data_IF_861367457099
#
_entry.id   IF_861367457099
#
_cell.length_a   1.000
_cell.length_b   1.000
_cell.length_c   1.000
_cell.angle_alpha   90.00
_cell.angle_beta   90.00
_cell.angle_gamma   90.00
#
_symmetry.space_group_name_H-M   'P 1'
#
loop_
_entity.id
_entity.type
_entity.pdbx_description
1 polymer ?
#
# COMPACT_ATOMS: atom_id res chain seq x y z
N UNK A 1 23.56 -13.40 4.75
CA UNK A 1 21.93 -12.40 5.00
C UNK A 1 21.32 -12.73 3.51
N UNK A 2 19.86 -13.15 4.85
CA UNK A 2 18.84 -13.19 3.93
C UNK A 2 18.08 -12.65 3.42
N UNK A 3 17.82 -12.12 2.03
CA UNK A 3 17.04 -11.30 1.82
C UNK A 3 15.32 -11.18 2.43
N UNK A 4 14.63 -10.09 2.82
CA UNK A 4 13.33 -10.12 2.65
C UNK A 4 12.11 -11.15 1.70
N UNK A 5 11.84 -12.01 1.95
CA UNK A 5 10.78 -12.71 1.19
C UNK A 5 9.97 -11.88 0.82
N UNK A 6 9.51 -11.43 0.10
CA UNK A 6 8.18 -10.47 -1.11
C UNK A 6 8.08 -12.21 -1.41
N UNK A 7 6.64 -12.64 -1.45
CA UNK A 7 6.57 -13.80 -1.83
C UNK A 7 5.73 -13.31 -3.21
N UNK A 8 6.96 -14.24 -4.15
CA UNK A 8 6.48 -14.77 -5.41
C UNK A 8 6.09 -15.78 -5.23
N UNK A 9 4.26 -16.19 -5.73
CA UNK A 9 3.82 -17.69 -6.07
C UNK A 9 3.50 -17.21 -7.71
N UNK A 10 4.70 -18.17 -8.65
CA UNK A 10 4.14 -18.31 -9.76
C UNK A 10 2.99 -19.35 -9.97
N UNK A 11 1.81 -19.06 -11.00
CA UNK A 11 0.36 -19.70 -11.04
C UNK A 11 1.41 -20.44 -12.42
N UNK A 12 1.37 -21.96 -12.91
CA UNK A 12 1.20 -21.99 -13.97
C UNK A 12 -0.37 -22.26 -14.66
N UNK A 13 -0.12 -21.24 -15.88
CA UNK A 13 -1.35 -21.19 -16.50
C UNK A 13 -2.37 -22.28 -17.15
N UNK A 14 -3.44 -22.16 -17.14
CA UNK A 14 -4.70 -23.03 -17.76
C UNK A 14 -5.29 -23.81 -16.99
N UNK A 15 -6.30 -24.46 -17.40
CA UNK A 15 -7.47 -25.21 -16.91
C UNK A 15 -8.49 -24.94 -14.88
N UNK A 16 -8.81 -23.91 -14.73
CA UNK A 16 -9.62 -23.87 -14.15
C UNK A 16 -10.73 -22.41 -13.90
N UNK A 17 -10.77 -21.87 -15.17
CA UNK A 17 -11.74 -21.10 -15.22
C UNK A 17 -13.04 -21.80 -15.64
N UNK A 18 -13.26 -22.94 -16.15
CA UNK A 18 -14.24 -23.47 -16.61
C UNK A 18 -15.31 -24.36 -15.37
N UNK A 19 -14.43 -24.43 -14.32
CA UNK A 19 -15.30 -24.83 -13.24
C UNK A 19 -16.30 -24.05 -12.47
N UNK A 20 -16.02 -22.40 -12.50
CA UNK A 20 -16.38 -21.70 -11.61
C UNK A 20 -17.88 -21.00 -12.47
N UNK A 21 -17.53 -20.86 -13.85
CA UNK A 21 -18.69 -20.72 -14.66
C UNK A 21 -19.86 -21.55 -14.74
N UNK A 22 -19.33 -23.03 -14.70
CA UNK A 22 -20.21 -24.04 -14.58
C UNK A 22 -21.16 -24.12 -13.47
N UNK A 23 -20.11 -24.06 -11.76
CA UNK A 23 -20.82 -23.63 -10.75
C UNK A 23 -22.09 -22.40 -10.70
N UNK A 24 -21.33 -21.45 -11.15
CA UNK A 24 -22.13 -20.67 -11.57
C UNK A 24 -23.53 -20.81 -12.46
N UNK A 25 -23.42 -21.43 -13.37
CA UNK A 25 -24.34 -21.74 -14.05
C UNK A 25 -25.50 -22.86 -13.36
N UNK A 26 -25.13 -23.33 -12.31
CA UNK A 26 -25.64 -24.74 -11.71
C UNK A 26 -26.56 -23.98 -10.95
N UNK A 27 -25.70 -23.21 -10.36
CA UNK A 27 -26.50 -22.61 -8.95
C UNK A 27 -27.35 -21.07 -9.82
N UNK A 28 -27.92 -20.84 -10.78
CA UNK A 28 -28.58 -20.28 -11.43
C UNK A 28 -30.04 -21.01 -12.25
N UNK A 29 -29.76 -22.35 -12.47
CA UNK A 29 -30.52 -23.43 -12.61
C UNK A 29 -31.16 -24.07 -11.27
N UNK A 30 -30.27 -24.03 -10.71
CA UNK A 30 -30.87 -24.77 -9.52
C UNK A 30 -31.78 -23.53 -9.06
N UNK A 31 -31.63 -22.27 -8.73
CA UNK A 31 -32.48 -21.42 -8.50
C UNK A 31 -33.94 -20.88 -9.31
N UNK A 32 -33.90 -21.00 -10.34
CA UNK A 32 -34.83 -21.14 -11.49
C UNK A 32 -35.88 -21.97 -11.37
N UNK A 33 -35.56 -23.86 -11.01
CA UNK A 33 -36.27 -24.83 -10.77
C UNK A 33 -37.11 -24.28 -9.51
N UNK A 34 -36.13 -23.61 -8.37
CA UNK A 34 -37.28 -23.57 -6.84
C UNK A 34 -37.98 -22.47 -7.07
N UNK A 35 -38.02 -21.49 -7.68
CA UNK A 35 -38.54 -20.59 -8.24
C UNK A 35 -39.82 -21.31 -9.16
N UNK A 36 -39.72 -22.00 -9.97
CA UNK A 36 -40.80 -22.76 -10.77
C UNK A 36 -40.98 -22.18 -12.18
N UNK A 37 -39.95 -21.42 -12.28
CA UNK A 37 -40.22 -19.90 -13.69
C UNK A 37 -38.37 -20.44 -14.44
N UNK A 38 -39.11 -20.26 -15.94
CA UNK A 38 -37.49 -20.14 -16.48
C UNK A 38 -36.71 -19.27 -17.07
N UNK A 39 -35.67 -19.85 -17.43
CA UNK A 39 -33.93 -19.30 -16.62
C UNK A 39 -33.78 -17.58 -18.12
N UNK A 40 -34.89 -17.64 -18.67
CA UNK A 40 -34.86 -16.68 -19.51
C UNK A 40 -36.01 -15.56 -18.99
N UNK A 41 -36.72 -16.14 -18.38
CA UNK A 41 -37.71 -14.88 -17.80
C UNK A 41 -37.44 -14.43 -16.56
N UNK A 42 -36.32 -14.82 -15.69
CA UNK A 42 -35.59 -14.32 -14.35
C UNK A 42 -34.74 -13.31 -14.48
N UNK A 43 -34.24 -13.63 -16.12
CA UNK A 43 -32.88 -12.70 -16.77
C UNK A 43 -33.68 -11.03 -17.09
N UNK A 44 -35.31 -11.24 -17.76
CA UNK A 44 -36.02 -10.37 -18.23
C UNK A 44 -36.17 -9.50 -17.53
N UNK A 45 -36.68 -10.29 -15.70
CA UNK A 45 -36.91 -9.71 -14.65
C UNK A 45 -36.09 -8.59 -14.16
N UNK A 46 -34.95 -8.83 -13.82
CA UNK A 46 -33.64 -8.25 -13.52
C UNK A 46 -33.60 -7.44 -14.43
N UNK A 47 -33.50 -7.31 -15.91
CA UNK A 47 -33.48 -6.08 -16.55
C UNK A 47 -34.60 -5.08 -16.21
N UNK A 48 -35.63 -5.70 -16.03
CA UNK A 48 -36.83 -4.40 -16.49
C UNK A 48 -36.72 -3.56 -14.99
N UNK A 49 -36.36 -4.78 -13.72
CA UNK A 49 -36.09 -3.50 -12.55
C UNK A 49 -35.24 -2.43 -12.12
N UNK A 50 -34.12 -2.62 -13.24
CA UNK A 50 -32.89 -1.94 -12.90
C UNK A 50 -33.31 -0.51 -13.79
N UNK A 51 -34.34 -0.25 -14.78
CA UNK A 51 -34.99 0.32 -15.62
C UNK A 51 -36.00 1.32 -15.16
N UNK A 52 -36.72 1.16 -14.31
CA UNK A 52 -37.67 1.90 -13.69
C UNK A 52 -37.47 3.21 -12.46
N UNK A 53 -36.10 3.15 -11.97
CA UNK A 53 -35.74 3.62 -10.67
C UNK A 53 -35.26 5.06 -10.84
N UNK A 54 -36.12 6.14 -11.55
CA UNK A 54 -35.90 7.61 -11.50
C UNK A 54 -36.13 8.53 -9.83
N UNK A 55 -35.45 9.76 -9.63
CA UNK A 55 -35.64 10.09 -8.34
C UNK A 55 -36.45 11.01 -7.95
N UNK A 56 -37.63 10.44 -7.26
CA UNK A 56 -38.33 11.90 -6.25
C UNK A 56 -38.79 11.22 -4.84
N UNK A 57 -38.68 12.18 -3.91
CA UNK A 57 -39.20 11.94 -2.60
C UNK A 57 -40.63 12.25 -2.34
N UNK A 58 -40.54 10.98 -1.28
CA UNK A 58 -42.13 11.27 -0.31
C UNK A 58 -41.75 10.32 1.33
N UNK A 59 -42.65 10.58 1.98
CA UNK A 59 -42.26 11.17 3.34
C UNK A 59 -42.89 9.30 3.93
N UNK A 60 -42.00 8.93 5.02
CA UNK A 60 -42.56 8.06 6.26
C UNK A 60 -43.91 7.98 6.32
N UNK A 61 -44.38 6.47 6.69
CA UNK A 61 -44.25 6.05 8.44
C UNK A 61 -43.77 4.83 8.91
N UNK A 62 -44.08 5.30 10.35
CA UNK A 62 -43.15 3.94 11.21
C UNK A 62 -44.23 2.34 11.51
N UNK A 63 -43.55 1.23 11.44
CA UNK A 63 -43.83 0.03 11.93
C UNK A 63 -42.94 -0.53 12.73
N UNK A 64 -43.24 -0.61 14.07
CA UNK A 64 -42.38 -1.46 14.77
C UNK A 64 -42.08 -3.40 14.48
N UNK A 65 -40.76 -3.85 14.13
CA UNK A 65 -41.08 -5.02 14.23
C UNK A 65 -39.24 -5.58 14.02
N UNK A 66 -39.58 -6.31 15.48
CA UNK A 66 -38.46 -6.79 15.99
C UNK A 66 -37.39 -7.86 15.17
N UNK A 67 -36.12 -7.63 14.67
CA UNK A 67 -35.77 -9.09 14.46
C UNK A 67 -34.74 -8.52 14.44
N UNK A 68 -33.31 -9.60 15.26
CA UNK A 68 -32.35 -9.56 15.41
C UNK A 68 -31.53 -10.33 14.44
N UNK A 69 -30.74 -9.31 13.50
CA UNK A 69 -29.54 -9.91 13.03
C UNK A 69 -28.49 -9.15 13.10
N UNK A 70 -27.83 -9.42 13.51
CA UNK A 70 -26.13 -8.63 13.92
C UNK A 70 -25.53 -8.15 12.46
N UNK A 71 -25.57 -6.91 12.38
CA UNK A 71 -25.05 -6.24 11.94
C UNK A 71 -23.61 -6.05 12.62
N UNK A 72 -22.25 -6.43 12.04
CA UNK A 72 -20.85 -6.03 12.38
C UNK A 72 -21.04 -4.26 11.62
N UNK A 73 -21.58 -3.71 13.02
CA UNK A 73 -21.03 -2.31 12.48
C UNK A 73 -19.51 -2.31 13.21
N UNK A 74 -18.73 -1.57 11.95
CA UNK A 74 -17.42 -1.01 12.88
C UNK A 74 -17.53 -0.02 14.05
N UNK A 75 -17.22 -0.95 15.48
CA UNK A 75 -17.08 0.19 16.62
C UNK A 75 -16.25 1.07 16.60
N UNK A 76 -17.11 2.53 16.44
CA UNK A 76 -16.92 3.84 16.49
C UNK A 76 -16.21 4.01 17.67
N UNK A 77 -15.37 3.52 18.51
CA UNK A 77 -15.29 3.50 19.81
C UNK A 77 -13.43 3.39 19.50
N UNK A 78 -12.48 3.77 18.82
CA UNK A 78 -11.25 4.68 18.92
C UNK A 78 -11.30 6.31 18.34
N UNK A 79 -10.90 6.28 20.28
CA UNK A 79 -10.43 8.36 19.79
C UNK A 79 -9.40 7.68 18.52
N UNK A 80 -9.49 8.82 18.01
CA UNK A 80 -8.16 8.91 16.98
C UNK A 80 -6.99 9.67 17.53
N UNK A 81 -5.82 9.71 17.60
CA UNK A 81 -4.53 9.93 17.76
C UNK A 81 -4.75 11.64 17.75
N UNK A 82 -4.59 12.68 19.24
CA UNK A 82 -4.90 13.62 18.89
C UNK A 82 -2.99 14.67 18.29
N UNK A 83 -2.40 13.81 17.99
CA UNK A 83 -1.61 14.35 17.12
C UNK A 83 -1.72 14.96 16.08
N UNK A 84 -1.27 15.67 15.29
CA UNK A 84 -1.33 16.60 14.26
C UNK A 84 -0.46 15.51 12.93
N UNK A 85 -0.44 14.61 13.14
CA UNK A 85 -0.02 13.98 11.90
C UNK A 85 -1.18 13.68 10.67
N UNK A 86 -1.14 13.79 9.24
CA UNK A 86 -1.91 13.46 8.49
C UNK A 86 -1.77 12.14 8.28
N UNK A 87 -0.82 10.95 8.99
CA UNK A 87 -1.12 9.55 9.00
C UNK A 87 -2.30 9.00 9.07
N UNK A 88 -3.08 8.22 8.74
CA UNK A 88 -4.09 7.72 9.09
C UNK A 88 -3.61 6.71 10.47
N UNK A 89 -3.91 6.79 11.55
CA UNK A 89 -3.35 5.83 12.54
C UNK A 89 -3.94 4.38 12.58
N UNK A 90 -2.79 3.51 12.87
CA UNK A 90 -2.69 1.97 12.94
C UNK A 90 -3.96 1.48 13.51
N UNK A 91 -4.48 1.34 14.49
CA UNK A 91 -5.60 1.03 14.93
C UNK A 91 -6.80 1.62 14.39
N UNK A 92 -6.91 2.00 13.29
CA UNK A 92 -8.24 2.42 12.53
C UNK A 92 -7.79 1.01 10.96
N UNK A 93 -6.53 0.60 11.07
CA UNK A 93 -6.60 -0.52 10.03
C UNK A 93 -6.48 -1.81 10.93
N UNK A 94 -5.88 -1.90 12.19
CA UNK A 94 -5.26 -2.88 12.51
C UNK A 94 -6.42 -3.25 14.36
N UNK A 95 -6.60 -3.91 14.55
CA UNK A 95 -7.45 -3.72 16.09
C UNK A 95 -6.15 -4.20 17.16
N UNK A 96 -5.42 -3.20 17.65
CA UNK A 96 -4.08 -3.58 18.48
C UNK A 96 -4.36 -3.95 19.53
N UNK A 97 -5.85 -3.69 20.26
CA UNK A 97 -6.05 -4.20 21.78
C UNK A 97 -6.33 -5.65 21.29
N UNK A 98 -6.94 -6.22 20.31
CA UNK A 98 -7.36 -7.73 19.84
C UNK A 98 -5.56 -8.39 19.62
N UNK A 99 -4.84 -7.67 18.90
CA UNK A 99 -3.33 -8.11 19.11
C UNK A 99 -2.77 -8.22 20.17
N UNK A 100 -2.89 -7.40 21.41
CA UNK A 100 -2.46 -7.68 22.58
C UNK A 100 -2.89 -8.49 23.69
N UNK A 101 -4.37 -8.79 23.50
CA UNK A 101 -5.03 -9.58 24.45
C UNK A 101 -5.18 -11.38 24.07
N UNK A 102 -4.51 -11.91 22.80
CA UNK A 102 -4.34 -12.92 22.32
C UNK A 102 -2.98 -12.82 21.74
N UNK A 103 -1.79 -13.52 22.25
CA UNK A 103 -0.81 -13.77 21.68
C UNK A 103 -0.55 -14.30 20.53
N UNK A 104 -0.14 -12.68 19.77
CA UNK A 104 -0.04 -12.93 18.19
C UNK A 104 1.56 -13.22 18.31
N UNK A 105 2.14 -13.84 17.10
CA UNK A 105 3.55 -13.69 16.95
C UNK A 105 3.85 -13.10 15.97
N UNK A 106 4.47 -12.06 16.14
CA UNK A 106 4.83 -11.65 14.54
C UNK A 106 4.93 -11.65 13.29
N UNK A 107 5.09 -12.95 13.15
CA UNK A 107 4.89 -13.40 12.09
C UNK A 107 3.00 -13.71 11.30
N UNK A 108 2.39 -13.90 12.85
CA UNK A 108 1.10 -13.94 12.36
C UNK A 108 0.17 -12.34 12.52
N UNK A 109 0.94 -11.88 12.47
CA UNK A 109 0.55 -10.19 12.72
C UNK A 109 0.88 -10.01 11.22
N UNK A 110 2.14 -10.17 10.68
CA UNK A 110 2.61 -9.93 8.96
C UNK A 110 1.32 -10.58 8.23
N UNK A 111 1.13 -11.90 8.60
CA UNK A 111 0.13 -12.66 7.77
C UNK A 111 -1.46 -11.67 8.05
N UNK A 112 -1.69 -11.53 8.97
CA UNK A 112 -2.57 -10.69 9.54
C UNK A 112 -3.10 -9.21 7.87
N UNK A 113 -1.69 -8.84 8.23
CA UNK A 113 -1.32 -7.26 7.62
C UNK A 113 -1.26 -7.64 5.77
N UNK A 114 -0.83 -9.09 5.71
CA UNK A 114 -0.74 -8.90 4.06
C UNK A 114 -2.24 -9.40 3.44
N UNK A 115 -3.02 -10.64 4.33
CA UNK A 115 -4.18 -10.49 4.24
C UNK A 115 -5.41 -9.60 3.56
N UNK A 116 -5.05 -8.23 4.35
CA UNK A 116 -5.69 -7.37 4.98
C UNK A 116 -6.07 -6.62 3.56
N UNK A 117 -4.54 -6.49 3.02
CA UNK A 117 -4.28 -5.39 1.86
C UNK A 117 -4.40 -6.02 0.48
N UNK A 118 -4.24 -7.66 0.95
CA UNK A 118 -4.35 -8.19 -0.43
C UNK A 118 -6.21 -8.43 -0.78
N UNK A 119 -6.81 -8.45 0.29
CA UNK A 119 -8.39 -8.37 0.14
C UNK A 119 -9.30 -7.42 0.08
N UNK A 120 -7.95 -5.84 -0.20
CA UNK A 120 -8.18 -4.71 -0.74
C UNK A 120 -8.34 -4.57 -2.25
N UNK A 121 -9.45 -3.94 -3.30
CA UNK A 121 -9.28 -3.74 -4.26
C UNK A 121 -10.47 -5.22 -4.83
N UNK A 122 -11.28 -5.50 -4.30
CA UNK A 122 -11.97 -6.64 -4.45
C UNK A 122 -11.39 -8.54 -4.83
N UNK A 123 -10.12 -7.79 -4.07
CA UNK A 123 -9.55 -9.46 -3.51
C UNK A 123 -8.29 -9.32 -4.89
N UNK A 124 -7.97 -8.39 -5.05
CA UNK A 124 -6.67 -8.17 -6.17
C UNK A 124 -5.38 -7.85 -5.38
N UNK A 125 -5.92 -6.76 -4.42
CA UNK A 125 -4.54 -6.22 -3.78
C UNK A 125 -4.47 -4.72 -4.65
N UNK A 126 -4.97 -4.39 -5.92
CA UNK A 126 -4.43 -3.56 -6.32
C UNK A 126 -4.36 -2.11 -5.73
N UNK A 127 -3.56 -1.35 -6.14
CA UNK A 127 -3.38 -0.14 -5.60
C UNK A 127 -2.64 0.14 -3.85
N UNK A 128 -2.14 -1.05 -3.45
CA UNK A 128 -1.71 -1.31 -2.10
C UNK A 128 -0.50 -2.18 -2.55
N UNK A 129 0.37 -1.67 -1.38
CA UNK A 129 1.72 -2.47 -1.44
C UNK A 129 1.10 -2.75 0.63
N UNK A 130 2.31 -3.72 0.65
CA UNK A 130 2.23 -4.36 2.16
C UNK A 130 3.47 -4.62 2.65
N UNK A 131 4.30 -5.13 3.34
CA UNK A 131 5.08 -5.78 4.26
C UNK A 131 5.15 -5.30 4.98
N UNK A 132 5.88 -6.70 5.97
CA UNK A 132 6.80 -6.36 7.76
C UNK A 132 8.22 -6.03 7.75
N UNK A 133 8.59 -5.11 8.55
CA UNK A 133 10.03 -4.87 8.26
C UNK A 133 10.61 -5.28 9.71
N UNK A 134 11.60 -6.03 10.23
CA UNK A 134 12.23 -6.26 11.30
C UNK A 134 12.56 -5.16 11.65
N UNK A 135 12.38 -4.65 13.17
CA UNK A 135 12.71 -3.32 13.87
C UNK A 135 14.64 -3.32 13.56
N UNK A 136 15.64 -4.02 13.57
CA UNK A 136 16.60 -3.86 13.21
C UNK A 136 16.87 -2.95 11.79
N UNK A 137 16.22 -3.49 10.87
CA UNK A 137 16.64 -3.16 9.34
C UNK A 137 15.44 -1.57 9.31
N UNK A 138 14.24 -1.89 10.00
CA UNK A 138 14.02 -0.57 10.27
C UNK A 138 14.73 1.18 10.54
N UNK A 139 15.22 0.39 12.46
CA UNK A 139 15.98 1.31 12.41
C UNK A 139 17.46 2.09 11.90
N UNK A 140 17.73 1.15 10.98
CA UNK A 140 19.45 1.38 10.07
C UNK A 140 18.81 2.54 9.37
N UNK A 141 17.10 2.07 8.52
CA UNK A 141 16.76 3.04 7.57
C UNK A 141 16.41 4.49 8.25
N UNK A 142 15.46 4.56 9.22
CA UNK A 142 15.45 5.69 9.92
C UNK A 142 16.47 6.42 10.03
N UNK A 143 18.03 5.67 10.68
CA UNK A 143 19.10 6.65 10.70
C UNK A 143 19.79 6.98 9.63
N UNK A 144 19.77 6.28 7.90
CA UNK A 144 20.11 7.51 7.20
C UNK A 144 19.20 7.96 6.94
N UNK A 145 17.54 7.73 6.87
CA UNK A 145 16.97 8.89 6.50
C UNK A 145 16.79 10.35 7.18
N UNK A 146 17.19 9.74 8.45
CA UNK A 146 16.98 11.33 9.04
C UNK A 146 18.38 12.10 8.86
N UNK A 147 19.15 11.81 8.63
CA UNK A 147 20.14 12.71 7.57
C UNK A 147 20.16 12.75 6.27
N UNK A 148 19.98 12.40 5.25
CA UNK A 148 19.30 11.94 3.92
C UNK A 148 18.15 11.86 3.78
N UNK A 149 17.21 12.62 4.06
CA UNK A 149 15.66 12.48 4.21
C UNK A 149 15.19 12.66 2.37
N UNK A 150 15.42 13.27 1.71
CA UNK A 150 15.10 13.08 0.35
C UNK A 150 16.51 12.68 -1.07
N UNK A 151 15.93 11.54 -2.45
CA UNK A 151 16.43 11.79 -3.04
C UNK A 151 15.85 11.33 -4.28
N UNK A 152 16.50 11.23 -5.35
CA UNK A 152 15.74 10.88 -6.59
C UNK A 152 16.54 9.61 -7.46
N UNK A 153 15.21 9.26 -7.72
CA UNK A 153 15.17 7.53 -8.33
C UNK A 153 15.06 7.30 -9.45
N UNK A 154 15.60 6.63 -10.32
CA UNK A 154 15.56 6.67 -11.71
C UNK A 154 14.24 5.06 -11.71
N UNK A 155 13.17 5.13 -12.50
CA UNK A 155 12.67 3.85 -12.95
C UNK A 155 12.42 3.43 -14.47
N UNK A 156 12.85 3.10 -15.07
CA UNK A 156 12.93 2.68 -16.23
C UNK A 156 11.52 2.21 -17.20
N UNK A 157 11.09 2.85 -18.18
CA UNK A 157 10.04 2.51 -19.03
C UNK A 157 10.43 1.75 -20.39
N UNK A 158 9.51 0.64 -20.35
CA UNK A 158 9.99 -0.22 -21.60
C UNK A 158 9.94 0.60 -22.71
N UNK A 159 10.43 0.38 -23.75
CA UNK A 159 10.50 1.51 -25.37
C UNK A 159 8.75 0.71 -26.28
N UNK A 160 8.16 1.97 -26.30
CA UNK A 160 6.87 1.83 -27.45
C UNK A 160 8.01 0.94 -28.79
N UNK A 161 7.14 0.19 -29.12
CA UNK A 161 7.35 -0.62 -30.69
C UNK A 161 7.17 0.43 -31.86
N UNK A 162 6.56 1.62 -31.37
CA UNK A 162 6.33 2.46 -32.63
C UNK A 162 7.37 3.37 -32.48
N UNK A 163 8.54 3.82 -31.86
CA UNK A 163 9.78 4.28 -31.53
C UNK A 163 10.73 3.93 -32.38
N UNK A 164 10.73 2.93 -33.50
CA UNK A 164 11.62 2.28 -34.18
C UNK A 164 12.56 2.56 -34.99
N UNK A 165 11.73 4.04 -35.57
CA UNK A 165 12.52 4.76 -36.98
C UNK A 165 13.56 5.66 -36.32
N UNK A 166 14.43 5.63 -35.23
CA UNK A 166 14.97 7.01 -35.00
C UNK A 166 16.43 6.17 -34.57
N UNK A 167 16.45 4.77 -33.77
CA UNK A 167 17.40 4.80 -33.19
C UNK A 167 18.59 3.63 -33.68
N UNK A 168 19.50 4.26 -34.46
CA UNK A 168 20.60 3.19 -34.79
C UNK A 168 22.05 3.02 -33.88
N UNK A 169 22.02 3.67 -32.95
CA UNK A 169 22.90 2.79 -31.75
C UNK A 169 22.93 2.67 -30.75
N UNK A 170 22.89 1.45 -29.87
CA UNK A 170 22.41 1.63 -28.36
C UNK A 170 21.31 0.88 -27.41
N UNK A 171 21.63 0.25 -26.84
CA UNK A 171 20.29 -0.18 -25.76
C UNK A 171 19.97 1.15 -24.86
N UNK A 172 19.19 2.21 -25.41
CA UNK A 172 19.05 3.83 -24.62
C UNK A 172 17.51 3.16 -24.02
N UNK A 173 17.42 2.77 -22.37
CA UNK A 173 15.92 2.44 -22.03
C UNK A 173 15.30 3.88 -21.83
N UNK A 174 14.66 4.41 -22.35
CA UNK A 174 13.27 5.65 -21.21
C UNK A 174 14.04 5.19 -19.49
N UNK A 175 13.96 6.52 -19.18
CA UNK A 175 13.55 6.56 -17.93
C UNK A 175 12.87 7.62 -16.98
N UNK A 176 11.74 7.49 -16.62
CA UNK A 176 11.13 8.39 -15.41
C UNK A 176 11.44 8.54 -14.18
N UNK A 177 11.87 9.62 -13.85
CA UNK A 177 12.62 9.66 -12.88
C UNK A 177 11.60 10.35 -11.58
N UNK A 178 12.04 9.72 -10.19
CA UNK A 178 10.85 10.58 -9.11
C UNK A 178 11.72 10.86 -7.98
N UNK A 179 11.14 11.81 -7.24
CA UNK A 179 11.42 12.42 -6.39
C UNK A 179 10.80 12.07 -4.57
N UNK A 180 12.10 11.32 -4.17
CA UNK A 180 11.72 10.31 -2.77
C UNK A 180 11.69 11.15 -1.57
N UNK A 181 10.67 11.61 -0.92
CA UNK A 181 11.16 12.43 0.82
C UNK A 181 10.69 11.66 1.67
N UNK A 182 11.42 11.79 2.86
CA UNK A 182 11.15 11.01 3.69
C UNK A 182 10.58 12.11 4.72
N UNK A 183 9.42 11.64 5.54
CA UNK A 183 9.03 12.72 6.68
C UNK A 183 8.66 11.27 7.82
N UNK A 184 9.06 12.40 9.50
CA UNK A 184 8.83 11.72 10.35
C UNK A 184 7.98 12.51 11.14
N UNK A 185 7.13 11.75 11.96
CA UNK A 185 6.11 12.02 12.91
C UNK A 185 6.18 11.60 14.23
N UNK A 186 5.29 12.13 15.26
CA UNK A 186 4.95 11.59 16.33
C UNK A 186 5.44 10.46 16.78
N UNK A 187 6.12 10.10 18.24
CA UNK A 187 6.26 8.58 18.47
C UNK A 187 4.70 7.60 18.54
N UNK A 188 4.32 6.83 18.20
CA UNK A 188 2.90 5.74 18.69
C UNK A 188 3.20 5.60 19.92
N UNK A 189 2.21 5.62 20.68
CA UNK A 189 2.47 4.73 21.87
C UNK A 189 2.37 3.24 21.96
N UNK A 190 2.68 3.21 22.98
CA UNK A 190 2.90 1.67 23.19
C UNK A 190 1.66 1.05 23.18
N UNK A 191 0.80 -0.05 22.76
CA UNK A 191 -0.25 -0.63 22.24
C UNK A 191 -0.38 -1.60 24.23
N UNK A 192 -1.24 -1.18 24.83
CA UNK A 192 -1.68 -1.66 25.84
C UNK A 192 -2.83 -3.09 25.67
N UNK A 193 -3.68 -3.74 26.23
CA UNK A 193 -4.74 -4.73 26.00
C UNK A 193 -5.84 -4.01 26.64
N UNK A 194 -5.59 -2.74 27.70
CA UNK A 194 -6.81 -2.48 28.37
C UNK A 194 -6.41 -0.98 27.89
N UNK A 195 -7.81 -0.68 26.73
CA UNK A 195 -8.03 0.34 26.97
C UNK A 195 -8.85 0.90 27.80
N UNK A 196 -8.17 1.31 29.04
CA UNK A 196 -8.72 2.24 30.24
C UNK A 196 -9.00 3.54 29.67
N UNK A 197 -9.90 4.53 29.17
CA UNK A 197 -10.53 5.19 28.73
C UNK A 197 -10.39 6.53 30.05
N UNK A 198 -9.95 5.83 31.07
CA UNK A 198 -9.84 6.54 32.20
C UNK A 198 -8.82 7.28 32.64
N UNK A 199 -7.83 6.42 32.28
CA UNK A 199 -6.31 6.91 32.25
C UNK A 199 -5.63 7.86 31.54
N UNK A 200 -5.83 8.93 31.75
CA UNK A 200 -4.82 9.87 31.46
C UNK A 200 -3.59 9.62 31.30
N UNK A 201 -2.64 8.70 30.76
CA UNK A 201 -1.59 8.84 30.48
C UNK A 201 -0.29 10.00 30.56
N UNK A 202 0.00 10.60 31.15
CA UNK A 202 1.06 11.80 31.94
C UNK A 202 1.54 11.27 30.48
N UNK A 203 2.40 11.99 29.56
CA UNK A 203 3.15 11.80 28.38
C UNK A 203 4.32 11.29 28.68
N UNK A 204 4.70 9.65 29.03
CA UNK A 204 5.73 8.94 29.06
C UNK A 204 6.20 8.83 27.75
N UNK A 205 7.55 9.59 27.13
CA UNK A 205 7.77 9.31 25.81
C UNK A 205 8.01 7.80 25.82
N UNK A 206 7.22 7.84 24.24
CA UNK A 206 6.97 6.27 23.54
C UNK A 206 8.35 5.83 23.81
N UNK A 207 8.71 4.48 23.77
CA UNK A 207 9.55 4.39 23.31
C UNK A 207 9.53 3.45 21.55
N UNK A 208 8.72 3.46 21.16
CA UNK A 208 8.41 3.16 19.90
C UNK A 208 9.31 4.72 19.34
N UNK A 209 9.76 4.06 17.87
CA UNK A 209 10.50 4.96 16.82
C UNK A 209 9.49 6.03 16.27
N UNK A 210 9.80 6.76 15.76
CA UNK A 210 9.01 7.83 15.07
C UNK A 210 8.17 7.40 13.89
N UNK A 211 7.13 7.34 13.73
CA UNK A 211 6.39 6.83 12.35
C UNK A 211 6.96 7.43 11.15
N UNK A 212 6.78 6.73 10.28
CA UNK A 212 7.94 8.03 8.76
C UNK A 212 6.52 7.56 7.29
N UNK A 213 6.78 8.33 6.72
CA UNK A 213 5.99 8.01 5.32
C UNK A 213 7.50 8.56 4.06
N UNK A 214 7.11 8.01 3.27
CA UNK A 214 8.19 8.29 2.13
C UNK A 214 7.12 8.39 0.82
N UNK A 215 7.44 9.86 0.57
CA UNK A 215 6.65 10.33 -0.89
C UNK A 215 7.36 10.03 -2.48
N UNK A 216 7.00 9.44 -2.92
CA UNK A 216 7.29 9.14 -4.59
C UNK A 216 6.63 9.75 -5.28
N UNK A 217 7.32 11.18 -6.49
CA UNK A 217 6.54 11.91 -6.44
C UNK A 217 7.53 12.15 -8.32
N UNK A 218 6.50 12.05 -9.34
CA UNK A 218 7.39 12.24 -10.33
C UNK A 218 8.14 13.67 -10.76
N UNK A 219 9.18 13.70 -11.06
CA UNK A 219 9.64 14.66 -11.31
C UNK A 219 9.26 15.90 -12.43
N UNK A 220 8.65 15.48 -13.47
CA UNK A 220 7.81 15.62 -14.29
C UNK A 220 6.38 16.81 -13.52
N UNK A 221 5.95 15.86 -12.45
CA UNK A 221 4.82 16.47 -11.67
C UNK A 221 5.09 17.92 -10.79
N UNK A 222 6.41 17.60 -10.20
CA UNK A 222 6.97 18.65 -9.61
C UNK A 222 7.48 19.66 -9.68
N UNK A 223 7.58 19.60 -11.54
CA UNK A 223 8.09 20.58 -12.13
C UNK A 223 6.83 21.55 -12.49
N UNK A 224 6.01 21.13 -12.99
CA UNK A 224 4.68 21.50 -12.99
C UNK A 224 3.73 21.70 -11.62
N UNK A 225 3.42 21.57 -10.71
CA UNK A 225 2.49 21.91 -9.69
C UNK A 225 3.44 22.41 -8.18
N UNK A 226 4.93 22.65 -8.29
CA UNK A 226 6.02 22.33 -7.18
C UNK A 226 5.37 21.71 -5.81
N UNK A 227 4.98 23.00 -4.67
CA UNK A 227 4.71 22.08 -3.46
C UNK A 227 3.19 21.43 -3.37
N UNK A 228 2.20 21.51 -4.64
CA UNK A 228 0.85 21.06 -4.78
C UNK A 228 1.34 19.68 -5.76
N UNK A 229 2.38 19.19 -6.47
CA UNK A 229 2.70 18.22 -6.83
C UNK A 229 1.85 16.73 -5.92
N UNK A 230 1.21 16.08 -6.77
CA UNK A 230 1.18 14.78 -6.69
C UNK A 230 1.71 13.53 -6.21
N UNK A 231 1.75 13.20 -4.76
CA UNK A 231 2.83 11.76 -5.36
C UNK A 231 1.83 10.51 -5.56
N UNK A 232 2.65 9.67 -6.36
CA UNK A 232 2.28 8.51 -7.50
C UNK A 232 1.96 7.45 -6.27
N UNK A 233 3.11 7.77 -5.09
CA UNK A 233 3.13 6.45 -4.01
C UNK A 233 3.60 6.85 -2.75
N UNK A 234 2.54 6.52 -2.17
CA UNK A 234 2.51 6.60 -0.44
C UNK A 234 3.20 5.50 0.40
N UNK A 235 4.62 5.54 0.57
CA UNK A 235 5.04 4.31 1.72
C UNK A 235 4.47 4.83 3.00
N UNK A 236 3.80 4.15 4.08
CA UNK A 236 3.42 4.95 5.48
C UNK A 236 4.39 3.73 6.32
N UNK A 237 5.14 3.67 7.16
CA UNK A 237 6.23 2.93 8.31
C UNK A 237 5.03 3.07 9.59
N UNK A 238 4.46 2.04 9.74
CA UNK A 238 3.86 1.95 11.54
C UNK A 238 4.64 1.63 12.13
N UNK A 239 5.34 2.11 13.34
CA UNK A 239 5.74 1.88 14.05
C UNK A 239 5.18 1.61 15.80
N UNK A 240 4.33 1.44 15.47
CA UNK A 240 3.12 1.00 16.60
C UNK A 240 3.87 -0.12 17.54
N UNK A 241 3.86 -1.24 16.75
CA UNK A 241 4.30 -2.73 17.27
C UNK A 241 5.54 -2.91 17.40
N UNK A 242 6.47 -1.85 17.08
CA UNK A 242 7.76 -1.95 17.56
C UNK A 242 8.60 -2.41 18.55
N UNK A 243 7.70 -1.87 19.73
CA UNK A 243 8.24 -2.59 21.32
C UNK A 243 8.31 -3.86 21.41
N UNK A 244 6.59 -3.97 21.04
CA UNK A 244 6.06 -5.18 21.58
C UNK A 244 6.26 -6.69 20.67
N UNK A 245 6.40 -6.24 19.33
CA UNK A 245 6.87 -7.35 17.74
C UNK A 245 7.33 -7.39 17.13
N UNK A 246 8.65 -6.15 17.26
CA UNK A 246 9.98 -6.03 16.80
C UNK A 246 9.63 -5.76 15.85
N UNK A 247 8.48 -5.36 14.88
CA UNK A 247 8.60 -4.86 13.54
C UNK A 247 7.94 -3.89 13.08
N UNK A 248 8.07 -3.21 12.59
CA UNK A 248 7.33 -1.77 11.58
C UNK A 248 6.71 -2.75 10.60
N UNK A 249 5.16 -2.06 10.24
CA UNK A 249 4.60 -2.76 9.01
C UNK A 249 4.47 -1.41 8.39
N UNK A 250 4.43 -1.90 7.08
CA UNK A 250 4.74 -0.92 5.82
C UNK A 250 3.65 -0.78 5.25
N UNK A 251 2.52 0.07 4.92
CA UNK A 251 1.74 0.25 3.80
C UNK A 251 2.08 1.42 2.47
N UNK A 252 1.98 0.66 1.66
CA UNK A 252 2.05 1.35 0.50
C UNK A 252 0.75 2.12 -0.37
N UNK A 253 0.30 3.33 -0.39
CA UNK A 253 -0.57 3.48 -1.06
C UNK A 253 -0.48 3.93 -2.63
N UNK A 254 -1.20 3.96 -3.83
CA UNK A 254 -1.07 3.98 -5.01
C UNK A 254 -1.61 5.48 -5.36
N UNK A 255 -1.66 6.18 -5.66
CA UNK A 255 -2.50 7.51 -5.81
C UNK A 255 -3.64 6.76 -6.76
N UNK A 256 -4.97 7.23 -6.45
CA UNK A 256 -6.38 6.57 -7.66
C UNK A 256 -6.02 7.71 -9.03
N UNK A 257 -6.16 7.50 -10.24
CA UNK A 257 -6.40 8.39 -10.85
C UNK A 257 -7.47 8.86 -11.06
N UNK A 258 -7.88 9.89 -11.82
CA UNK A 258 -9.67 10.66 -11.81
C UNK A 258 -10.12 9.94 -12.90
N UNK A 259 -9.49 8.94 -13.72
CA UNK A 259 -9.81 8.63 -15.18
C UNK A 259 -10.40 7.16 -14.98
N UNK A 260 -11.23 6.75 -13.33
CA UNK A 260 -11.95 6.02 -13.31
C UNK A 260 -11.75 4.77 -12.15
N UNK A 261 -12.31 3.92 -11.81
CA UNK A 261 -12.96 3.40 -10.44
C UNK A 261 -11.62 2.03 -10.95
N UNK A 262 -10.94 2.09 -9.62
CA UNK A 262 -9.55 1.29 -9.58
C UNK A 262 -8.51 1.31 -10.57
N UNK A 263 -8.46 2.47 -11.16
CA UNK A 263 -7.21 3.04 -11.94
C UNK A 263 -6.33 4.13 -10.88
N UNK A 264 -5.36 3.67 -11.24
CA UNK A 264 -3.73 4.42 -10.38
C UNK A 264 -3.13 5.12 -11.43
N UNK A 265 -2.45 6.45 -10.26
CA UNK A 265 -1.68 7.00 -11.43
C UNK A 265 -0.05 6.18 -11.55
N UNK A 266 0.08 4.91 -11.28
CA UNK A 266 1.53 3.88 -10.87
C UNK A 266 0.93 2.65 -11.48
N UNK A 267 2.10 1.68 -11.98
CA UNK A 267 1.77 0.03 -11.85
C UNK A 267 2.10 -0.11 -10.62
N UNK A 268 1.60 -1.45 -10.87
CA UNK A 268 2.00 -2.62 -9.26
C UNK A 268 3.24 -2.88 -9.31
N UNK A 269 3.90 -2.93 -10.42
CA UNK A 269 5.48 -3.41 -10.95
C UNK A 269 6.14 -2.14 -10.61
N UNK A 270 6.01 -1.07 -10.69
CA UNK A 270 6.76 0.20 -10.74
C UNK A 270 6.54 0.41 -9.20
N UNK A 271 5.46 0.33 -8.68
CA UNK A 271 5.52 0.73 -7.34
C UNK A 271 6.48 -0.05 -6.64
N UNK A 272 6.55 -1.53 -6.50
CA UNK A 272 7.40 -1.97 -5.76
C UNK A 272 8.90 -2.28 -6.61
N UNK A 273 9.12 -1.61 -7.38
CA UNK A 273 10.53 -1.31 -8.10
C UNK A 273 11.11 -0.08 -6.82
N UNK A 274 10.16 1.16 -6.43
CA UNK A 274 10.19 1.86 -6.21
C UNK A 274 10.46 2.31 -4.57
N UNK A 275 9.66 0.99 -4.01
CA UNK A 275 9.87 0.47 -2.62
C UNK A 275 11.12 -0.24 -2.51
N UNK A 276 12.21 -0.79 -3.65
CA UNK A 276 12.95 -1.30 -3.59
C UNK A 276 14.39 -0.63 -3.82
N UNK A 277 14.17 0.07 -3.95
CA UNK A 277 14.82 1.87 -4.26
C UNK A 277 15.25 2.23 -2.64
N UNK A 278 14.20 2.21 -1.60
CA UNK A 278 14.72 2.32 -0.14
C UNK A 278 15.52 1.47 0.09
N UNK A 279 15.13 0.09 -0.14
CA UNK A 279 16.14 -0.91 0.61
C UNK A 279 17.59 -0.50 -0.04
N UNK A 280 17.73 -0.21 -1.11
CA UNK A 280 19.10 0.24 -2.08
C UNK A 280 19.72 1.16 -1.30
N UNK A 281 19.05 2.59 -1.15
CA UNK A 281 19.75 3.14 -0.77
C UNK A 281 19.63 3.99 0.78
N UNK A 282 18.71 3.38 1.51
CA UNK A 282 19.10 3.31 3.00
C UNK A 282 19.01 2.14 3.88
N UNK A 283 19.24 0.52 3.15
CA UNK A 283 19.69 -0.42 3.81
C UNK A 283 21.09 -0.67 3.22
N UNK A 284 22.33 -0.19 3.89
CA UNK A 284 23.05 -0.81 3.19
C UNK A 284 24.09 -2.07 3.95
N UNK A 285 24.59 -2.71 3.01
CA UNK A 285 25.23 -3.81 3.57
C UNK A 285 26.77 -3.88 3.12
N UNK A 286 27.64 -4.65 3.30
CA UNK A 286 28.93 -4.82 3.15
C UNK A 286 29.38 -4.95 1.71
N UNK A 287 28.60 -5.22 0.70
CA UNK A 287 29.16 -5.18 -0.61
C UNK A 287 29.02 -3.70 -1.27
N UNK A 288 29.96 -4.53 -2.93
CA UNK A 288 30.45 -3.18 -3.45
C UNK A 288 29.05 -2.19 -3.87
N UNK A 289 27.92 -2.61 -4.40
CA UNK A 289 27.06 -1.66 -4.89
C UNK A 289 26.10 -0.90 -3.55
N UNK A 290 26.51 -1.44 -2.60
CA UNK A 290 25.81 -0.94 -1.32
C UNK A 290 27.15 0.43 -1.07
N UNK A 291 27.64 0.10 -0.94
CA UNK A 291 29.25 1.07 -1.41
C UNK A 291 28.74 2.14 -1.91
N UNK A 292 28.59 2.14 -3.57
CA UNK A 292 28.06 2.74 -4.97
C UNK A 292 26.98 3.88 -4.43
N UNK A 293 25.81 2.84 -4.18
CA UNK A 293 24.72 3.07 -3.83
C UNK A 293 24.85 4.41 -2.22
N UNK A 294 25.46 4.15 -1.44
CA UNK A 294 25.88 5.20 -0.06
C UNK A 294 26.80 5.93 -0.58
N UNK A 295 27.48 6.48 -1.50
CA UNK A 295 28.57 7.04 -1.82
C UNK A 295 27.39 8.19 -2.72
N UNK A 296 26.33 7.71 -3.55
CA UNK A 296 25.68 8.49 -4.66
C UNK A 296 24.30 9.27 -3.99
N UNK A 297 23.91 8.51 -2.49
CA UNK A 297 23.13 9.48 -1.59
C UNK A 297 23.81 10.25 -0.63
N UNK A 298 24.53 10.15 -0.30
CA UNK A 298 26.43 11.31 0.04
C UNK A 298 26.17 11.77 -0.64
N UNK A 299 26.69 11.96 -1.93
CA UNK A 299 26.96 13.16 -2.55
C UNK A 299 26.06 13.55 -3.02
N UNK A 300 24.81 13.68 -3.41
CA UNK A 300 23.33 13.90 -3.46
C UNK A 300 23.25 15.25 -2.58
N UNK A 301 23.19 15.21 -1.32
CA UNK A 301 23.49 16.05 -0.20
C UNK A 301 24.65 16.44 0.27
N UNK A 302 25.10 15.91 0.53
CA UNK A 302 26.50 17.11 0.88
C UNK A 302 27.55 17.55 -0.07
N UNK A 303 28.04 17.19 -1.26
CA UNK A 303 28.26 18.01 -2.45
C UNK A 303 27.22 17.53 -3.89
N UNK A 304 26.22 18.52 -4.07
CA UNK A 304 24.99 18.11 -4.84
C UNK A 304 25.67 18.76 -6.37
N UNK A 305 27.18 18.97 -6.21
CA UNK A 305 27.44 20.45 -7.99
C UNK A 305 28.41 18.77 -8.46
N UNK A 306 29.01 17.53 -7.65
CA UNK A 306 29.36 16.53 -8.41
C UNK A 306 28.49 15.41 -8.41
N UNK A 307 27.40 15.47 -7.98
CA UNK A 307 26.26 14.29 -8.81
C UNK A 307 26.16 14.33 -9.62
N UNK A 308 26.35 12.98 -10.24
CA UNK A 308 25.62 12.49 -11.51
C UNK A 308 24.43 11.60 -11.57
N UNK A 309 23.59 12.08 -12.41
CA UNK A 309 22.42 11.56 -12.33
C UNK A 309 22.46 10.20 -13.60
N UNK A 310 23.40 10.32 -13.93
CA UNK A 310 23.34 9.15 -14.85
C UNK A 310 23.99 7.88 -14.22
N UNK A 311 24.87 8.15 -13.25
CA UNK A 311 25.09 6.81 -12.40
C UNK A 311 23.86 6.31 -11.54
N UNK A 312 22.63 6.77 -11.34
CA UNK A 312 21.66 6.34 -11.28
C UNK A 312 20.92 4.95 -11.88
N UNK A 313 21.26 5.28 -13.02
CA UNK A 313 20.11 4.29 -13.78
C UNK A 313 21.18 3.30 -13.77
N UNK A 314 22.69 2.81 -13.70
CA UNK A 314 23.25 1.31 -12.60
C UNK A 314 22.09 0.75 -11.43
N UNK A 315 20.95 1.22 -11.34
CA UNK A 315 20.74 1.01 -10.20
C UNK A 315 19.03 0.85 -10.60
N UNK A 316 18.89 1.22 -11.77
CA UNK A 316 17.20 1.46 -11.83
C UNK A 316 17.09 -0.07 -12.68
N UNK A 317 18.36 -0.88 -14.04
CA UNK A 317 17.56 -1.61 -13.95
C UNK A 317 17.34 -3.10 -13.14
N UNK A 318 16.37 -3.76 -13.04
CA UNK A 318 15.94 -4.61 -11.81
C UNK A 318 15.82 -5.93 -12.71
N UNK A 319 16.75 -6.86 -11.98
CA UNK A 319 16.04 -8.32 -12.52
C UNK A 319 15.29 -8.57 -11.31
N UNK A 320 14.13 -9.00 -11.45
CA UNK A 320 13.31 -9.61 -10.56
C UNK A 320 12.92 -10.84 -10.62
#
# INVERSE_FOLDING_TARGET
>A
MLPLRISRQSFPRLKRLSSFEAKYAQKLRKRAQEAGTTLEELKAKIKSDQQQAGPQNAVLPKTDGLSTKPSFKPSSGAKGRKDSSPVKPLDTILNLSRIMATPHSAAQVSSLWTAYHLSRSGGTGRGYLSASIPLPLYLKMEAVAQKYPSFVVALPRPKNPSDDQLAENGSDAAYEFYFMQWDFYDRPPVPSPENNPFVTTTPAPSKNPQTSTVLFTPLQEYKLRGAYATPYLVLTHYTDLASTHGISLLRGEITASSAGTDRYLLGQDDAQLLSMAIQKFYLWGENEESGDSERLLRTFHDNPGEFNWKELLKFASWKL
#
